data_IF_777446476875
#
_entry.id   IF_777446476875
#
_cell.length_a   1.000
_cell.length_b   1.000
_cell.length_c   1.000
_cell.angle_alpha   90.00
_cell.angle_beta   90.00
_cell.angle_gamma   90.00
#
_symmetry.space_group_name_H-M   'P 1'
#
loop_
_entity.id
_entity.type
_entity.pdbx_description
1 polymer ?
#
# COMPACT_ATOMS: atom_id res chain seq x y z
N UNK A 1 -0.06 2.70 21.17
CA UNK A 1 1.09 2.38 20.52
C UNK A 1 0.61 1.28 19.80
N UNK A 2 1.35 0.26 20.63
CA UNK A 2 1.15 -1.11 20.29
C UNK A 2 -0.41 -1.63 19.72
N UNK A 3 -1.56 -1.09 20.52
CA UNK A 3 -2.87 -1.82 19.41
C UNK A 3 -2.91 -1.47 18.39
N UNK A 4 -2.55 -0.06 18.05
CA UNK A 4 -2.80 0.44 17.07
C UNK A 4 -2.15 -0.12 16.02
N UNK A 5 -0.62 -0.11 16.06
CA UNK A 5 -0.20 -0.93 14.74
C UNK A 5 -0.69 -2.51 14.61
N UNK A 6 -0.72 -3.04 15.92
CA UNK A 6 -1.39 -4.61 15.69
C UNK A 6 -2.97 -4.37 14.55
N UNK A 7 -3.52 -3.56 15.08
CA UNK A 7 -4.71 -3.94 14.60
C UNK A 7 -4.76 -2.97 12.56
N UNK A 8 -4.18 -2.14 12.34
CA UNK A 8 -3.31 -2.02 10.81
C UNK A 8 -2.93 -3.22 10.73
N UNK A 9 -1.69 -4.12 11.09
CA UNK A 9 -1.49 -4.97 10.79
C UNK A 9 -2.30 -6.33 10.54
N UNK A 10 -3.25 -6.57 11.23
CA UNK A 10 -4.56 -7.22 11.14
C UNK A 10 -5.63 -6.79 9.91
N UNK A 11 -5.84 -5.43 9.56
CA UNK A 11 -6.72 -4.88 8.72
C UNK A 11 -6.06 -5.52 7.28
N UNK A 12 -4.67 -4.98 7.14
CA UNK A 12 -3.49 -5.29 6.40
C UNK A 12 -3.28 -6.72 5.86
N UNK A 13 -4.01 -7.40 6.91
CA UNK A 13 -3.84 -9.02 6.77
C UNK A 13 -4.96 -9.57 6.44
N UNK A 14 -6.24 -8.70 6.31
CA UNK A 14 -7.13 -9.70 5.91
C UNK A 14 -7.63 -9.26 4.31
N UNK A 15 -7.34 -7.93 3.97
CA UNK A 15 -7.22 -7.41 2.74
C UNK A 15 -5.73 -8.49 1.90
N UNK A 16 -5.61 -8.92 2.21
CA UNK A 16 -4.44 -9.73 1.41
C UNK A 16 -4.97 -10.91 1.18
N UNK A 17 -5.60 -11.52 2.50
CA UNK A 17 -6.42 -12.75 2.46
C UNK A 17 -7.37 -12.59 1.48
N UNK A 18 -8.08 -11.85 1.51
CA UNK A 18 -9.16 -11.59 0.79
C UNK A 18 -8.98 -11.55 -1.14
N UNK A 19 -7.99 -10.75 -1.12
CA UNK A 19 -7.27 -10.67 -2.90
C UNK A 19 -6.53 -12.11 -3.01
N UNK A 20 -5.52 -12.22 -2.03
CA UNK A 20 -5.34 -13.85 -2.59
C UNK A 20 -6.49 -15.18 -2.03
N UNK A 21 -7.81 -14.89 -2.17
CA UNK A 21 -9.00 -15.50 -1.99
C UNK A 21 -9.50 -15.19 -3.66
N UNK A 22 -9.64 -14.11 -4.18
CA UNK A 22 -10.01 -13.98 -4.91
C UNK A 22 -8.84 -14.04 -6.44
N UNK A 23 -8.03 -14.13 -6.31
CA UNK A 23 -6.76 -14.61 -7.12
C UNK A 23 -6.92 -16.06 -7.48
N UNK A 24 -7.16 -16.97 -6.17
CA UNK A 24 -7.45 -18.48 -6.65
C UNK A 24 -8.48 -18.80 -7.16
N UNK A 25 -9.72 -18.11 -6.88
CA UNK A 25 -10.78 -18.56 -7.14
C UNK A 25 -11.52 -18.05 -8.88
N UNK A 26 -10.33 -16.85 -8.82
CA UNK A 26 -10.64 -16.24 -10.72
C UNK A 26 -9.55 -17.16 -11.58
N UNK A 27 -9.99 -18.41 -11.95
CA UNK A 27 -9.07 -19.52 -12.93
C UNK A 27 -8.13 -18.54 -14.29
N UNK A 28 -8.76 -17.74 -14.52
CA UNK A 28 -8.12 -16.39 -15.75
C UNK A 28 -6.69 -15.75 -15.47
N UNK A 29 -7.03 -14.93 -14.49
CA UNK A 29 -5.44 -14.39 -14.19
C UNK A 29 -4.90 -14.28 -12.92
N UNK A 30 -4.16 -14.87 -12.00
CA UNK A 30 -3.82 -15.43 -10.81
C UNK A 30 -3.12 -14.30 -9.93
N UNK A 31 -2.87 -13.00 -10.64
CA UNK A 31 -1.95 -12.14 -10.06
C UNK A 31 -2.31 -10.76 -9.97
N UNK A 32 -4.16 -10.09 -9.67
CA UNK A 32 -3.99 -8.69 -9.58
C UNK A 32 -3.28 -7.77 -9.13
N UNK A 33 -3.09 -6.80 -9.74
CA UNK A 33 -2.15 -5.50 -9.46
C UNK A 33 -2.69 -4.62 -8.22
N UNK A 34 -1.93 -4.32 -7.11
CA UNK A 34 -2.64 -3.38 -6.03
C UNK A 34 -3.49 -2.02 -7.14
N UNK A 35 -3.35 -1.66 -8.09
CA UNK A 35 -3.63 -0.32 -8.57
C UNK A 35 -5.01 -1.10 -9.16
N UNK A 36 -5.58 -2.27 -9.78
CA UNK A 36 -6.48 -3.06 -10.41
C UNK A 36 -7.35 -3.01 -9.20
N UNK A 37 -6.84 -3.50 -7.63
CA UNK A 37 -7.84 -4.14 -7.02
C UNK A 37 -8.17 -2.56 -6.22
N UNK A 38 -7.41 -1.79 -6.00
CA UNK A 38 -7.97 -0.17 -5.33
C UNK A 38 -8.97 -0.28 -6.27
N UNK A 39 -8.53 0.05 -8.03
CA UNK A 39 -10.15 0.77 -8.66
C UNK A 39 -11.10 0.00 -8.78
N UNK A 40 -10.97 -1.23 -8.36
CA UNK A 40 -12.63 -2.08 -8.38
C UNK A 40 -12.96 -2.24 -7.25
N UNK A 41 -12.72 -1.61 -6.07
CA UNK A 41 -13.10 -1.44 -4.38
C UNK A 41 -13.73 0.27 -4.55
N UNK A 42 -12.77 1.11 -4.72
CA UNK A 42 -12.68 2.62 -5.15
C UNK A 42 -12.23 3.38 -6.00
N UNK A 43 -12.78 3.37 -6.78
CA UNK A 43 -12.79 4.06 -8.19
C UNK A 43 -12.70 5.53 -8.14
N UNK A 44 -13.16 6.02 -7.15
CA UNK A 44 -13.76 7.54 -7.28
C UNK A 44 -12.40 7.96 -6.36
N UNK A 45 -12.20 7.20 -5.28
CA UNK A 45 -10.57 8.12 -4.61
C UNK A 45 -9.60 7.49 -5.31
N UNK A 46 -9.28 6.47 -6.40
CA UNK A 46 -8.29 6.61 -7.41
C UNK A 46 -8.05 7.94 -8.09
N UNK A 47 -8.98 8.29 -8.64
CA UNK A 47 -9.52 9.82 -9.68
C UNK A 47 -9.57 10.19 -8.55
N UNK A 48 -9.84 10.86 -7.82
CA UNK A 48 -9.43 11.87 -6.78
C UNK A 48 -8.27 12.02 -6.72
N UNK A 49 -7.42 11.23 -5.89
CA UNK A 49 -5.86 11.28 -5.87
C UNK A 49 -5.02 11.70 -6.85
N UNK A 50 -6.01 10.87 -8.00
CA UNK A 50 -4.50 11.19 -9.39
C UNK A 50 -4.79 12.85 -9.47
N UNK A 51 -6.43 13.24 -9.46
CA UNK A 51 -6.15 14.61 -9.66
C UNK A 51 -6.16 15.59 -8.34
N UNK A 52 -5.31 15.69 -7.27
CA UNK A 52 -4.65 15.75 -5.99
C UNK A 52 -3.40 16.51 -6.29
N UNK A 53 -2.95 14.86 -6.78
CA UNK A 53 -1.32 15.01 -7.00
C UNK A 53 -0.93 15.43 -8.33
N UNK A 54 -1.88 15.42 -9.36
CA UNK A 54 -1.42 16.14 -10.62
C UNK A 54 -1.48 17.55 -10.12
N UNK A 55 -2.35 18.15 -9.21
CA UNK A 55 -1.93 19.69 -8.95
C UNK A 55 -0.75 20.05 -8.03
N UNK A 56 -0.47 19.14 -7.31
CA UNK A 56 0.32 19.75 -6.18
C UNK A 56 2.03 19.04 -6.09
N UNK A 57 1.60 17.93 -6.82
CA UNK A 57 3.10 17.38 -6.42
C UNK A 57 3.65 17.47 -8.84
N UNK A 58 4.36 18.38 -8.91
CA UNK A 58 4.97 18.97 -10.17
C UNK A 58 5.85 18.38 -10.24
N UNK A 59 6.54 17.39 -10.95
CA UNK A 59 7.75 16.48 -10.71
C UNK A 59 8.57 17.56 -11.88
N UNK A 60 7.91 18.12 -12.96
CA UNK A 60 8.70 19.39 -13.85
C UNK A 60 9.66 20.28 -13.11
N UNK A 61 8.87 21.36 -12.19
CA UNK A 61 9.57 21.88 -11.19
C UNK A 61 10.73 21.63 -10.35
N UNK A 62 10.77 20.43 -9.95
CA UNK A 62 11.61 19.96 -8.63
C UNK A 62 13.19 19.25 -9.57
N UNK A 63 12.57 18.44 -10.92
CA UNK A 63 14.01 18.20 -11.71
C UNK A 63 14.24 18.63 -12.90
N UNK A 64 14.69 19.73 -13.17
CA UNK A 64 14.95 20.86 -14.45
C UNK A 64 15.59 19.77 -15.56
N UNK A 65 15.87 18.51 -15.11
CA UNK A 65 16.96 17.66 -15.99
C UNK A 65 15.99 16.78 -16.87
N UNK A 66 14.81 16.79 -16.81
CA UNK A 66 13.66 15.89 -16.94
C UNK A 66 12.76 16.24 -17.63
N UNK A 67 13.31 16.55 -19.95
CA UNK A 67 12.21 17.12 -20.32
C UNK A 67 10.66 17.12 -20.45
N UNK A 68 9.70 16.56 -19.42
CA UNK A 68 8.62 15.90 -19.42
C UNK A 68 7.68 16.69 -19.55
N UNK A 69 6.68 16.09 -20.94
CA UNK A 69 5.60 16.47 -21.15
C UNK A 69 4.48 16.03 -19.77
N UNK A 70 3.26 16.41 -19.76
CA UNK A 70 2.75 17.06 -18.31
C UNK A 70 1.98 15.77 -18.11
N UNK A 71 2.12 14.54 -18.10
CA UNK A 71 0.84 13.26 -17.82
C UNK A 71 2.30 12.05 -17.47
N UNK A 72 2.35 12.58 -16.51
CA UNK A 72 3.64 11.14 -15.71
C UNK A 72 2.88 11.01 -14.21
N UNK A 73 2.43 10.07 -14.30
CA UNK A 73 1.86 9.21 -13.20
C UNK A 73 3.14 8.88 -12.63
N UNK A 74 4.10 9.88 -11.63
CA UNK A 74 4.95 9.70 -11.06
C UNK A 74 6.27 8.23 -11.03
N UNK A 75 7.06 7.88 -11.31
CA UNK A 75 7.64 6.20 -11.65
C UNK A 75 7.30 5.57 -10.53
N UNK A 76 7.41 6.25 -9.13
CA UNK A 76 7.31 5.73 -7.74
C UNK A 76 6.07 5.15 -7.75
N UNK A 77 4.84 5.72 -7.94
CA UNK A 77 3.71 5.42 -7.57
C UNK A 77 3.54 4.96 -8.60
N UNK A 78 3.12 4.49 -9.79
CA UNK A 78 3.10 3.62 -10.91
C UNK A 78 3.60 2.33 -10.67
N UNK A 79 4.87 2.23 -9.90
CA UNK A 79 5.44 1.41 -9.86
C UNK A 79 4.54 0.72 -8.20
N UNK A 80 4.58 1.24 -7.18
CA UNK A 80 3.80 0.63 -6.09
C UNK A 80 2.34 0.21 -6.50
N UNK A 81 2.19 0.66 -7.35
CA UNK A 81 0.57 0.18 -8.14
C UNK A 81 0.71 -0.83 -8.57
N UNK A 82 1.67 -0.89 -9.85
CA UNK A 82 2.15 -2.20 -10.39
C UNK A 82 2.63 -3.18 -9.68
N UNK A 83 2.83 -3.67 -8.18
CA UNK A 83 2.70 -4.31 -7.62
C UNK A 83 1.71 -5.11 -7.32
N UNK A 84 2.15 -6.73 -7.31
CA UNK A 84 1.09 -7.75 -7.01
C UNK A 84 0.26 -7.65 -5.52
N UNK A 85 -0.78 -7.53 -5.85
CA UNK A 85 -1.61 -7.22 -4.70
C UNK A 85 -1.32 -8.04 -3.01
N UNK A 86 -1.87 -9.44 -3.40
CA UNK A 86 -1.92 -10.02 -2.56
C UNK A 86 0.15 -10.27 -1.62
N UNK A 87 1.18 -10.31 -2.21
CA UNK A 87 2.19 -10.46 -1.64
C UNK A 87 2.33 -9.22 -0.67
N UNK A 88 2.13 -7.40 -1.43
CA UNK A 88 2.28 -6.44 -0.50
C UNK A 88 1.03 -6.55 0.58
N UNK A 89 0.10 -6.51 0.23
CA UNK A 89 -0.56 -6.09 1.47
C UNK A 89 -0.31 -7.33 2.63
N UNK A 90 -0.35 -8.94 2.28
CA UNK A 90 0.24 -9.79 3.14
C UNK A 90 1.73 -9.16 4.00
N UNK A 91 2.84 -8.86 3.40
CA UNK A 91 4.27 -8.32 3.72
C UNK A 91 4.40 -7.27 4.57
N UNK A 92 3.35 -6.54 3.96
CA UNK A 92 2.82 -4.64 5.13
C UNK A 92 1.87 -5.16 6.14
N UNK A 93 1.20 -6.39 5.82
CA UNK A 93 -0.08 -6.47 7.50
C UNK A 93 1.12 -6.88 8.40
N UNK A 94 2.13 -8.60 8.28
CA UNK A 94 3.00 -9.16 9.05
C UNK A 94 4.10 -8.39 9.39
N UNK A 95 4.91 -6.94 8.52
CA UNK A 95 5.80 -5.77 9.34
C UNK A 95 4.85 -4.87 10.63
N UNK A 96 3.68 -4.77 9.93
CA UNK A 96 3.11 -3.71 11.23
C UNK A 96 3.04 -4.46 12.26
N UNK A 97 2.58 -5.58 12.49
CA UNK A 97 2.16 -6.43 13.37
C UNK A 97 2.97 -6.73 14.00
N UNK A 98 4.64 -7.19 13.48
CA UNK A 98 5.94 -7.20 13.92
C UNK A 98 6.13 -6.38 15.12
N UNK A 99 6.08 -5.28 14.43
CA UNK A 99 6.41 -3.79 14.69
C UNK A 99 5.96 -3.78 15.87
N UNK A 100 4.43 -3.81 15.90
CA UNK A 100 3.24 -3.62 16.71
C UNK A 100 3.82 -4.62 18.49
N UNK A 101 4.13 -5.85 18.02
CA UNK A 101 5.28 -6.82 19.08
C UNK A 101 6.29 -5.75 19.62
N UNK A 102 7.71 -5.65 19.08
CA UNK A 102 8.37 -5.11 19.27
C UNK A 102 8.30 -4.09 20.21
N UNK A 103 7.43 -2.67 19.54
CA UNK A 103 7.64 -2.08 20.64
C UNK A 103 6.69 -2.56 21.93
N UNK A 104 5.78 -2.96 22.00
CA UNK A 104 5.10 -3.61 23.22
C UNK A 104 6.20 -4.34 24.12
N UNK A 105 6.93 -5.22 23.29
CA UNK A 105 8.24 -5.47 24.63
C UNK A 105 8.93 -5.23 24.63
N UNK A 106 9.66 -3.49 24.13
CA UNK A 106 10.05 -2.38 25.00
C UNK A 106 9.53 -2.21 26.31
N UNK A 107 8.21 -1.61 25.94
CA UNK A 107 7.70 -1.29 27.09
C UNK A 107 7.58 -2.36 28.55
N UNK A 108 7.67 -3.63 28.42
CA UNK A 108 7.92 -4.67 29.46
C UNK A 108 8.89 -4.53 30.14
N UNK A 109 10.08 -4.46 28.86
CA UNK A 109 11.10 -4.14 29.27
C UNK A 109 11.78 -2.75 30.25
N UNK A 110 11.32 -1.69 30.18
CA UNK A 110 11.19 -0.66 30.83
C UNK A 110 10.26 -0.50 32.11
N UNK A 111 8.90 -1.33 32.15
CA UNK A 111 8.91 -1.40 33.47
C UNK A 111 9.17 -2.72 34.44
N UNK A 112 10.31 -3.64 33.80
CA UNK A 112 10.73 -4.30 34.69
C UNK A 112 12.42 -3.94 34.78
N UNK A 113 12.95 -2.84 35.22
CA UNK A 113 13.86 -2.03 35.86
C UNK A 113 13.61 -1.09 36.35
#
# INVERSE_FOLDING_TARGET
MKHIFTLFGFIFGLLGLSVTYKDVMASDRPWHAVGEIWFLWAPSSLQQTESIISRYIDPCGLFVALDCEPFIWHPGVSTLLNWYAAPTFLVTGFVLALIGRWLGNRKKRLNSA
#
